data_IF_117923648765
#
_entry.id   IF_117923648765
#
_cell.length_a   1.000
_cell.length_b   1.000
_cell.length_c   1.000
_cell.angle_alpha   90.00
_cell.angle_beta   90.00
_cell.angle_gamma   90.00
#
_symmetry.space_group_name_H-M   'P 1'
#
loop_
_entity.id
_entity.type
_entity.pdbx_description
1 polymer ?
#
# COMPACT_ATOMS: atom_id res chain seq x y z
N UNK A 1 20.81 14.40 0.13
CA UNK A 1 20.99 13.94 1.36
C UNK A 1 22.36 14.56 1.80
N UNK A 2 22.88 13.60 2.73
CA UNK A 2 23.74 14.46 4.01
C UNK A 2 25.04 13.75 3.97
N UNK A 3 24.91 12.63 2.48
CA UNK A 3 26.36 12.40 1.88
C UNK A 3 27.48 11.32 3.59
N UNK A 4 26.76 11.03 3.98
CA UNK A 4 27.19 9.56 5.32
C UNK A 4 27.59 7.81 4.62
N UNK A 5 27.29 8.33 3.65
CA UNK A 5 26.93 6.77 2.98
C UNK A 5 26.48 5.92 3.65
N UNK A 6 25.16 6.26 4.24
CA UNK A 6 24.36 5.06 5.24
C UNK A 6 22.82 4.99 3.83
N UNK A 7 22.81 3.82 3.46
CA UNK A 7 22.06 3.36 2.52
C UNK A 7 20.42 3.60 3.44
N UNK A 8 19.50 4.35 2.90
CA UNK A 8 18.00 4.36 3.86
C UNK A 8 17.70 5.42 4.93
N UNK A 9 18.81 6.39 5.36
CA UNK A 9 18.84 6.97 5.99
C UNK A 9 18.39 8.49 5.86
N UNK A 10 18.87 8.83 4.90
CA UNK A 10 18.36 10.06 4.06
C UNK A 10 16.99 10.34 3.99
N UNK A 11 16.61 11.45 4.35
CA UNK A 11 14.96 12.41 3.89
C UNK A 11 15.32 13.25 2.61
N UNK A 12 13.97 12.07 1.64
CA UNK A 12 13.78 13.12 0.34
C UNK A 12 13.23 14.29 0.27
N UNK A 13 13.92 15.30 -0.56
CA UNK A 13 13.81 16.52 -0.48
C UNK A 13 12.90 16.21 -1.70
N UNK A 14 11.68 17.22 -1.45
CA UNK A 14 10.58 17.35 -2.75
C UNK A 14 10.22 18.24 -3.48
N UNK A 15 10.58 18.00 -4.73
CA UNK A 15 11.17 19.22 -5.79
C UNK A 15 10.11 19.60 -6.09
N UNK A 16 10.19 21.16 -6.01
CA UNK A 16 9.18 22.54 -6.43
C UNK A 16 8.48 21.77 -7.64
N UNK A 17 8.72 21.84 -8.66
CA UNK A 17 8.83 21.83 -10.39
C UNK A 17 9.41 20.53 -10.63
N UNK A 18 9.18 20.35 -11.44
CA UNK A 18 10.18 19.40 -12.40
C UNK A 18 11.29 20.04 -13.17
N UNK A 19 11.85 21.71 -13.33
CA UNK A 19 12.72 22.27 -13.33
C UNK A 19 14.02 21.95 -12.19
N UNK A 20 13.72 21.34 -11.24
CA UNK A 20 14.27 21.00 -10.40
C UNK A 20 14.71 19.24 -9.53
N UNK A 21 14.19 18.89 -10.79
CA UNK A 21 14.71 16.99 -11.27
C UNK A 21 15.39 16.93 -12.30
N UNK A 22 16.50 16.41 -11.56
CA UNK A 22 17.55 16.14 -12.68
C UNK A 22 17.58 14.54 -12.61
N UNK A 23 16.93 13.84 -13.74
CA UNK A 23 17.28 12.36 -13.82
C UNK A 23 17.99 11.58 -15.02
N UNK A 24 18.81 10.72 -14.46
CA UNK A 24 19.54 9.81 -15.57
C UNK A 24 18.62 8.85 -16.21
N UNK A 25 18.65 9.23 -17.71
CA UNK A 25 18.27 7.83 -18.18
C UNK A 25 18.32 6.23 -17.33
N UNK A 26 17.23 5.92 -17.75
CA UNK A 26 16.82 4.48 -17.05
C UNK A 26 16.83 3.37 -18.04
N UNK A 27 17.65 2.70 -17.87
CA UNK A 27 17.57 1.35 -19.03
C UNK A 27 16.55 0.75 -18.81
N UNK A 28 16.26 -0.37 -20.44
CA UNK A 28 15.40 -1.39 -20.19
C UNK A 28 16.17 -2.48 -19.06
N UNK A 29 15.10 -3.12 -18.53
CA UNK A 29 15.77 -4.62 -17.60
C UNK A 29 14.67 -5.34 -17.21
N UNK A 30 14.95 -6.76 -17.86
CA UNK A 30 13.78 -7.69 -17.81
C UNK A 30 12.62 -7.50 -18.52
N UNK A 31 11.57 -7.14 -18.18
CA UNK A 31 10.35 -7.10 -18.54
C UNK A 31 10.20 -5.62 -18.18
N UNK A 32 11.18 -5.00 -17.71
CA UNK A 32 10.91 -3.05 -17.51
C UNK A 32 11.28 -2.58 -18.81
N UNK A 33 9.85 -1.58 -19.61
CA UNK A 33 10.95 -0.52 -20.69
C UNK A 33 11.68 0.31 -20.01
N UNK A 34 12.82 0.86 -20.88
CA UNK A 34 13.71 2.06 -21.01
C UNK A 34 12.49 3.36 -20.42
N UNK A 35 12.98 3.93 -19.90
CA UNK A 35 12.70 5.52 -19.63
C UNK A 35 13.29 6.66 -19.47
N UNK A 36 13.01 7.66 -20.31
CA UNK A 36 13.53 8.74 -20.63
C UNK A 36 13.77 9.96 -19.15
N UNK A 37 14.93 10.77 -18.94
CA UNK A 37 14.89 11.55 -18.07
C UNK A 37 13.12 12.40 -17.78
N UNK A 38 12.52 12.49 -18.49
CA UNK A 38 10.73 13.35 -18.90
C UNK A 38 10.15 12.90 -18.68
N UNK A 39 10.35 11.81 -19.30
CA UNK A 39 9.39 10.33 -18.58
C UNK A 39 9.39 10.13 -17.25
N UNK A 40 10.46 9.77 -16.47
CA UNK A 40 10.60 10.06 -14.99
C UNK A 40 10.31 11.17 -14.49
N UNK A 41 10.59 12.44 -15.07
CA UNK A 41 10.36 13.94 -14.04
C UNK A 41 8.65 13.49 -14.08
N UNK A 42 8.01 13.31 -15.13
CA UNK A 42 6.73 13.08 -15.11
C UNK A 42 6.09 12.37 -14.42
N UNK A 43 6.68 11.17 -14.29
CA UNK A 43 5.83 9.97 -13.42
C UNK A 43 6.14 10.31 -11.99
N UNK A 44 7.17 10.95 -11.24
CA UNK A 44 7.47 11.30 -10.21
C UNK A 44 6.83 12.45 -9.58
N UNK A 45 6.37 13.35 -10.50
CA UNK A 45 5.28 14.71 -10.70
C UNK A 45 4.12 14.17 -9.88
N UNK A 46 3.58 13.14 -11.26
CA UNK A 46 2.53 12.36 -11.12
C UNK A 46 2.46 11.95 -9.54
N UNK A 47 3.30 10.78 -9.11
CA UNK A 47 3.81 10.43 -8.02
C UNK A 47 3.64 10.86 -6.40
N UNK A 48 4.03 12.61 -6.83
CA UNK A 48 4.14 13.87 -5.43
C UNK A 48 2.58 14.12 -5.87
N UNK A 49 1.91 14.40 -6.70
CA UNK A 49 0.84 15.39 -6.82
C UNK A 49 -0.42 14.62 -6.34
N UNK A 50 -0.53 12.80 -6.25
CA UNK A 50 -1.11 12.11 -5.70
C UNK A 50 -1.45 11.80 -4.64
N UNK A 51 -0.66 12.53 -4.01
CA UNK A 51 0.10 12.22 -2.53
C UNK A 51 -0.33 13.55 -1.53
N UNK A 52 -1.41 13.35 -0.47
CA UNK A 52 -1.83 14.74 -0.09
C UNK A 52 -0.36 15.51 0.46
N UNK A 53 0.33 14.56 1.55
CA UNK A 53 1.27 14.37 2.40
C UNK A 53 2.51 14.83 1.19
N UNK A 54 2.89 14.32 -0.08
CA UNK A 54 3.83 14.66 -0.54
C UNK A 54 3.49 15.85 -1.63
N UNK A 55 2.75 16.12 -1.53
CA UNK A 55 2.06 17.43 -2.45
C UNK A 55 2.48 18.51 -1.67
N UNK A 56 1.90 18.78 -0.38
CA UNK A 56 2.16 19.34 0.74
C UNK A 56 3.68 20.19 1.39
N UNK A 57 4.66 18.69 0.67
CA UNK A 57 6.08 19.18 1.00
C UNK A 57 7.08 19.75 -0.03
N UNK A 58 6.50 20.01 -1.37
CA UNK A 58 6.64 20.25 -1.94
C UNK A 58 7.81 21.79 -1.79
N UNK A 59 9.19 21.74 -2.67
CA UNK A 59 10.59 22.91 -2.33
C UNK A 59 10.91 22.23 -0.59
N UNK A 60 10.47 21.12 -0.03
CA UNK A 60 10.91 20.83 1.27
C UNK A 60 11.57 19.72 1.55
N UNK A 61 12.38 19.48 2.47
CA UNK A 61 12.75 18.02 2.90
C UNK A 61 11.30 17.05 3.83
N UNK A 62 11.06 16.16 3.15
CA UNK A 62 10.16 14.93 4.28
C UNK A 62 10.29 14.67 5.65
N UNK A 63 9.22 14.63 6.36
CA UNK A 63 9.55 14.73 7.75
C UNK A 63 9.58 12.86 8.09
N UNK A 64 10.64 12.65 8.83
CA UNK A 64 10.48 11.08 9.52
C UNK A 64 9.19 10.29 9.93
N UNK A 65 8.66 9.47 9.52
CA UNK A 65 7.68 8.68 9.67
C UNK A 65 6.38 10.01 9.97
N UNK A 66 6.95 11.17 8.61
CA UNK A 66 5.41 11.90 9.15
C UNK A 66 3.85 11.86 8.11
N UNK A 67 3.74 10.50 7.65
CA UNK A 67 2.65 9.71 7.16
C UNK A 67 2.13 8.58 8.37
N UNK A 68 0.87 8.93 8.45
CA UNK A 68 0.12 7.25 8.84
C UNK A 68 -0.51 6.57 7.96
N UNK A 69 -0.68 5.28 7.84
CA UNK A 69 -1.25 4.42 7.23
C UNK A 69 -2.71 4.85 6.84
N UNK A 70 -3.36 5.01 5.63
CA UNK A 70 -4.76 4.79 5.76
C UNK A 70 -5.62 4.27 6.74
N UNK A 71 -6.35 4.60 7.48
CA UNK A 71 -7.74 3.65 8.40
C UNK A 71 -7.82 2.68 7.64
N UNK A 72 -7.91 1.40 8.32
CA UNK A 72 -8.81 0.30 7.41
C UNK A 72 -10.24 0.17 9.06
N UNK A 73 -11.16 0.28 8.79
CA UNK A 73 -12.10 -0.15 9.50
C UNK A 73 -12.76 -1.77 8.43
N UNK A 74 -12.88 -3.06 9.40
CA UNK A 74 -13.33 -3.99 9.15
C UNK A 74 -14.17 -4.66 9.81
N UNK A 75 -15.06 -5.11 9.65
CA UNK A 75 -16.64 -5.20 10.40
C UNK A 75 -17.05 -7.24 10.47
N UNK A 76 -17.08 -7.72 11.56
CA UNK A 76 -17.02 -8.98 11.48
C UNK A 76 -18.93 -9.25 12.00
N UNK A 77 -19.16 -10.73 11.57
CA UNK A 77 -20.93 -11.04 11.74
C UNK A 77 -20.82 -12.56 12.17
N UNK A 78 -21.01 -12.86 13.44
CA UNK A 78 -21.48 -13.60 13.74
C UNK A 78 -22.60 -14.08 14.25
N UNK A 79 -23.31 -15.21 13.95
CA UNK A 79 -24.96 -15.80 14.54
C UNK A 79 -24.91 -17.06 14.83
N UNK A 80 -25.18 -17.37 16.07
CA UNK A 80 -25.51 -18.68 16.75
C UNK A 80 -27.39 -18.87 16.59
N UNK A 81 -27.81 -20.19 16.03
CA UNK A 81 -29.31 -20.36 16.47
C UNK A 81 -29.32 -21.23 16.95
N UNK A 82 -29.41 -22.19 18.28
CA UNK A 82 -29.97 -23.40 18.82
C UNK A 82 -31.71 -24.02 18.51
N UNK A 83 -31.46 -25.13 18.30
CA UNK A 83 -32.58 -26.15 18.10
C UNK A 83 -32.65 -26.70 19.08
N UNK A 84 -33.58 -26.93 20.09
CA UNK A 84 -33.98 -28.15 20.65
C UNK A 84 -35.11 -28.54 21.05
N UNK A 85 -34.68 -30.00 21.88
CA UNK A 85 -36.19 -30.34 21.89
C UNK A 85 -35.72 -31.47 22.95
N UNK A 86 -36.42 -32.19 24.36
CA UNK A 86 -36.09 -33.09 24.92
C UNK A 86 -36.59 -34.70 24.31
N UNK A 87 -35.63 -35.65 24.72
CA UNK A 87 -35.61 -36.86 23.86
C UNK A 87 -35.88 -37.71 25.23
N UNK A 88 -36.85 -38.27 25.63
CA UNK A 88 -36.57 -38.91 27.19
C UNK A 88 -36.55 -38.03 28.39
N UNK A 89 -35.56 -38.14 28.85
CA UNK A 89 -35.03 -37.24 30.08
C UNK A 89 -34.15 -36.37 29.65
N UNK A 90 -33.26 -36.43 28.32
CA UNK A 90 -32.30 -35.57 28.28
C UNK A 90 -32.86 -34.37 27.29
N UNK A 91 -32.15 -33.45 27.60
CA UNK A 91 -32.34 -31.80 26.25
C UNK A 91 -31.37 -32.10 25.25
N UNK A 92 -31.94 -32.32 23.95
CA UNK A 92 -30.79 -32.84 22.66
C UNK A 92 -31.16 -31.34 22.00
N UNK A 93 -29.52 -30.86 21.76
CA UNK A 93 -29.65 -29.21 20.69
C UNK A 93 -28.91 -29.98 19.78
N UNK A 94 -29.34 -28.90 18.46
CA UNK A 94 -28.85 -29.06 17.71
C UNK A 94 -28.16 -27.27 17.62
N UNK A 95 -26.41 -27.12 17.44
CA UNK A 95 -26.74 -25.30 17.29
C UNK A 95 -25.99 -25.48 16.06
N UNK A 96 -26.78 -24.22 15.41
CA UNK A 96 -25.99 -23.79 13.70
C UNK A 96 -25.11 -22.35 14.29
N UNK A 97 -24.12 -22.39 13.72
CA UNK A 97 -23.10 -21.23 13.73
C UNK A 97 -22.69 -20.60 11.94
N UNK A 98 -23.03 -19.47 11.92
CA UNK A 98 -22.47 -18.61 11.06
C UNK A 98 -21.23 -17.60 10.97
N UNK A 99 -20.32 -18.04 10.82
CA UNK A 99 -18.98 -16.74 10.91
C UNK A 99 -18.69 -15.97 9.35
N UNK A 100 -19.02 -14.61 9.30
CA UNK A 100 -18.98 -13.61 8.20
C UNK A 100 -17.52 -12.86 8.76
N UNK A 101 -16.52 -13.20 8.10
CA UNK A 101 -14.80 -12.12 8.33
C UNK A 101 -15.15 -11.05 7.19
N UNK A 102 -15.09 -9.69 7.41
CA UNK A 102 -15.05 -8.53 6.37
C UNK A 102 -16.28 -8.70 5.70
N UNK A 103 -17.63 -8.66 6.47
CA UNK A 103 -18.78 -8.26 6.00
C UNK A 103 -19.20 -6.95 4.87
N UNK A 104 -18.45 -5.96 5.43
CA UNK A 104 -18.21 -4.12 4.42
C UNK A 104 -17.79 -5.59 3.20
N UNK A 105 -17.02 -6.02 2.75
CA UNK A 105 -16.65 -6.64 1.51
C UNK A 105 -17.28 -7.64 0.99
N UNK A 106 -17.85 -7.77 1.67
CA UNK A 106 -19.20 -8.84 0.91
C UNK A 106 -20.54 -7.93 0.43
N UNK A 107 -20.66 -6.79 1.23
CA UNK A 107 -21.34 -5.42 0.77
C UNK A 107 -20.64 -4.88 -0.45
N UNK A 108 -19.50 -4.52 0.06
CA UNK A 108 -18.80 -3.48 -1.40
C UNK A 108 -17.69 -3.61 -1.21
N UNK A 109 -17.12 -4.46 -2.83
CA UNK A 109 -15.69 -5.00 -3.13
C UNK A 109 -14.35 -4.13 -2.49
N UNK A 110 -14.50 -2.79 -2.68
CA UNK A 110 -14.24 -1.49 -1.91
C UNK A 110 -13.52 -1.28 -0.69
N UNK A 111 -14.65 -2.36 0.03
CA UNK A 111 -14.67 -2.05 2.36
C UNK A 111 -13.72 -2.90 3.08
N UNK A 112 -13.60 -2.37 3.58
CA UNK A 112 -12.29 -3.40 4.56
C UNK A 112 -11.15 -4.12 3.49
N UNK A 113 -10.64 -3.66 2.61
CA UNK A 113 -9.42 -3.62 1.53
C UNK A 113 -8.72 -3.03 2.58
N UNK A 114 -7.71 -3.58 3.14
CA UNK A 114 -5.84 -2.84 3.49
C UNK A 114 -5.12 -2.33 2.45
N UNK A 115 -4.42 -1.38 2.79
CA UNK A 115 -3.08 -0.65 1.82
C UNK A 115 -1.90 -0.86 2.10
N UNK A 116 -1.03 -1.09 1.47
CA UNK A 116 0.23 -1.17 1.39
C UNK A 116 0.91 -0.40 0.73
N UNK A 117 2.23 -0.04 0.90
CA UNK A 117 3.01 0.82 0.33
C UNK A 117 3.87 0.21 -0.99
N UNK A 118 3.92 0.98 -1.77
CA UNK A 118 4.58 0.38 -3.27
C UNK A 118 5.98 0.27 -2.92
N UNK A 119 6.47 1.57 -2.41
CA UNK A 119 8.22 1.57 -2.40
C UNK A 119 7.95 2.57 -0.93
N UNK A 120 8.96 2.81 -0.30
CA UNK A 120 9.25 3.83 0.77
C UNK A 120 10.61 4.85 0.12
N UNK A 121 11.10 4.13 -0.89
CA UNK A 121 12.46 4.95 -1.63
C UNK A 121 11.46 5.19 -3.35
N UNK A 122 11.22 5.81 -3.89
CA UNK A 122 10.76 5.98 -4.79
C UNK A 122 11.71 6.75 -6.02
N UNK A 123 12.76 7.06 -5.15
CA UNK A 123 14.21 7.49 -5.94
C UNK A 123 15.47 6.85 -5.67
N UNK A 124 16.08 5.92 -6.21
CA UNK A 124 17.88 5.63 -6.47
C UNK A 124 18.56 6.90 -6.48
N UNK A 125 19.31 7.02 -5.50
CA UNK A 125 20.24 8.16 -5.58
C UNK A 125 21.52 7.39 -6.56
N UNK A 126 22.10 8.17 -7.32
CA UNK A 126 23.38 7.97 -8.07
C UNK A 126 24.25 8.90 -7.51
N UNK A 127 25.71 8.11 -6.98
CA UNK A 127 26.65 8.65 -6.64
C UNK A 127 27.44 9.77 -7.46
N UNK A 128 26.33 9.93 -8.51
CA UNK A 128 26.87 11.33 -9.91
C UNK A 128 25.69 12.54 -9.24
N UNK A 129 26.99 13.81 -9.29
CA UNK A 129 26.16 14.81 -9.27
C UNK A 129 26.76 15.33 -10.79
N UNK A 130 25.94 15.92 -11.36
CA UNK A 130 25.88 17.17 -12.19
C UNK A 130 27.36 17.75 -12.50
N UNK A 131 27.44 18.51 -13.60
CA UNK A 131 28.77 19.64 -13.37
C UNK A 131 28.44 20.91 -12.74
N UNK A 132 27.10 21.24 -11.83
CA UNK A 132 26.53 22.17 -11.72
C UNK A 132 26.62 21.58 -9.79
N UNK A 133 27.06 20.67 -9.44
CA UNK A 133 27.02 20.15 -8.01
C UNK A 133 25.32 19.40 -7.99
N UNK A 134 24.52 19.58 -8.80
CA UNK A 134 23.34 19.28 -8.21
C UNK A 134 23.13 17.31 -8.27
N UNK A 135 22.43 16.83 -7.26
CA UNK A 135 22.58 15.05 -7.61
C UNK A 135 21.37 14.89 -8.60
N UNK A 136 22.27 13.55 -9.05
CA UNK A 136 21.13 13.01 -10.08
C UNK A 136 20.30 11.86 -9.38
N UNK A 137 19.22 10.93 -10.29
CA UNK A 137 18.51 10.14 -9.48
C UNK A 137 18.13 9.45 -10.40
N UNK A 138 17.50 8.36 -10.02
CA UNK A 138 16.96 7.27 -10.81
C UNK A 138 15.24 7.11 -10.55
N UNK A 139 14.35 6.92 -11.09
CA UNK A 139 13.01 6.26 -10.26
C UNK A 139 13.41 4.79 -9.85
N UNK A 140 13.31 4.70 -9.16
CA UNK A 140 12.51 2.98 -8.84
C UNK A 140 11.74 2.36 -9.25
N UNK A 141 11.78 1.39 -10.14
CA UNK A 141 10.22 0.53 -10.47
C UNK A 141 9.47 0.09 -9.20
N UNK A 142 8.35 -0.55 -9.57
CA UNK A 142 7.42 -1.05 -9.06
C UNK A 142 6.52 -1.94 -9.59
N UNK A 143 6.84 -3.28 -9.71
CA UNK A 143 6.17 -4.41 -10.65
C UNK A 143 6.42 -3.66 -12.22
N UNK A 144 7.91 -3.79 -12.49
CA UNK A 144 7.97 -3.13 -13.66
C UNK A 144 7.92 -1.57 -14.24
N UNK A 145 7.03 -0.91 -13.44
CA UNK A 145 6.44 0.42 -14.24
C UNK A 145 7.52 1.41 -12.91
N UNK A 146 7.07 2.79 -13.71
CA UNK A 146 7.36 3.72 -13.13
C UNK A 146 6.46 4.34 -12.83
N UNK A 147 5.06 4.34 -13.57
CA UNK A 147 4.02 4.61 -12.86
C UNK A 147 3.34 4.19 -11.73
N UNK A 148 3.18 4.69 -10.67
CA UNK A 148 2.45 3.85 -9.35
C UNK A 148 2.13 4.63 -8.25
N UNK A 149 1.48 4.71 -7.78
CA UNK A 149 0.61 5.62 -6.63
C UNK A 149 1.84 4.91 -5.04
N UNK A 150 1.18 6.07 -4.16
CA UNK A 150 1.90 5.53 -2.54
C UNK A 150 1.35 4.66 -2.35
N UNK A 151 0.04 4.35 -2.30
CA UNK A 151 -0.43 2.92 -1.84
C UNK A 151 -0.79 1.84 -3.08
N UNK A 152 -0.99 0.82 -2.75
CA UNK A 152 -1.83 -0.38 -3.66
C UNK A 152 -2.55 -1.22 -2.32
N UNK A 153 -3.66 -1.61 -3.33
CA UNK A 153 -4.81 -1.82 -2.06
C UNK A 153 -3.93 -3.25 -2.11
N UNK A 154 -4.73 -4.09 -0.76
CA UNK A 154 -3.91 -5.67 -0.46
C UNK A 154 -4.93 -6.56 -0.83
N UNK A 155 -4.11 -8.13 -1.56
CA UNK A 155 -4.78 -9.05 -2.02
C UNK A 155 -4.63 -10.35 -1.34
N UNK A 156 -4.76 -10.05 -0.27
CA UNK A 156 -4.29 -11.18 0.80
C UNK A 156 -6.13 -11.64 1.38
N UNK A 157 -6.05 -12.36 1.82
CA UNK A 157 -7.17 -13.54 2.64
C UNK A 157 -8.20 -12.29 3.70
N UNK A 158 -7.46 -11.46 4.01
CA UNK A 158 -8.11 -10.47 4.71
C UNK A 158 -8.68 -9.53 4.02
N UNK A 159 -8.45 -9.16 3.09
CA UNK A 159 -8.79 -8.47 1.97
C UNK A 159 -10.16 -8.42 1.21
N UNK A 160 -10.29 -9.86 1.17
CA UNK A 160 -11.89 -10.36 0.80
C UNK A 160 -12.70 -10.71 1.98
N UNK A 161 -13.83 -11.09 1.81
CA UNK A 161 -15.02 -11.52 2.59
C UNK A 161 -14.47 -13.61 2.47
N UNK A 162 -14.74 -13.74 3.82
CA UNK A 162 -14.49 -15.42 3.84
C UNK A 162 -15.58 -15.66 5.13
N UNK A 163 -16.01 -16.91 5.05
CA UNK A 163 -17.13 -17.58 6.01
C UNK A 163 -17.00 -18.79 6.12
N UNK A 164 -17.07 -19.24 7.27
CA UNK A 164 -17.34 -20.63 8.23
C UNK A 164 -18.99 -20.70 8.53
N UNK A 165 -18.99 -21.81 8.07
CA UNK A 165 -20.43 -22.41 8.79
C UNK A 165 -19.80 -24.08 9.81
N UNK A 166 -21.06 -23.93 11.29
CA UNK A 166 -21.09 -24.70 12.13
C UNK A 166 -21.90 -25.71 12.32
N UNK A 167 -21.64 -26.90 12.67
CA UNK A 167 -22.74 -27.50 13.30
C UNK A 167 -22.23 -28.00 14.42
N UNK A 168 -23.03 -28.16 15.61
CA UNK A 168 -22.43 -29.16 17.34
C UNK A 168 -23.75 -29.64 17.80
N UNK A 169 -23.67 -30.73 18.27
CA UNK A 169 -24.35 -31.73 18.81
C UNK A 169 -24.42 -31.64 20.16
N UNK A 170 -25.09 -31.61 21.19
CA UNK A 170 -25.44 -31.21 22.54
C UNK A 170 -25.91 -32.17 23.22
N UNK A 171 -26.00 -32.87 23.90
CA UNK A 171 -26.72 -34.35 25.20
C UNK A 171 -26.86 -33.64 26.20
#
# INVERSE_FOLDING_TARGET
>A
MNGDGINGNDLMYVPRNQSEMVFLPLAASGGAPAATPAEQAAAFDAFINQDPYLKNMRGKVVERNGVLQPLLARFDLSVQLELFSNIGKNRHTIQLRGDVFNVGNMINSAWGVSNFVNTFQPLAATNSVNAQGVPQFRMNRVNNSINYTTYRRGTGFGDVWNAQFGIRYIF
#
